data_IF_675117253974
#
_entry.id   IF_675117253974
#
_cell.length_a   1.000
_cell.length_b   1.000
_cell.length_c   1.000
_cell.angle_alpha   90.00
_cell.angle_beta   90.00
_cell.angle_gamma   90.00
#
_symmetry.space_group_name_H-M   'P 1'
#
loop_
_entity.id
_entity.type
_entity.pdbx_description
1 polymer ?
#
# COMPACT_ATOMS: atom_id res chain seq x y z
N UNK A 1 6.74 18.76 11.63
CA UNK A 1 5.54 17.88 11.91
C UNK A 1 6.19 16.21 12.11
N UNK A 2 5.51 15.54 12.75
CA UNK A 2 6.00 14.36 12.95
C UNK A 2 5.36 13.47 12.20
N UNK A 3 6.40 12.87 11.26
CA UNK A 3 5.97 11.92 9.92
C UNK A 3 5.40 10.50 10.69
N UNK A 4 4.55 10.41 11.66
CA UNK A 4 3.72 9.55 12.27
C UNK A 4 2.09 10.06 11.53
N UNK A 5 2.44 11.45 11.67
CA UNK A 5 0.66 11.83 11.74
C UNK A 5 0.43 11.81 9.76
N UNK A 6 1.66 12.09 8.98
CA UNK A 6 1.03 11.71 6.96
C UNK A 6 1.75 10.05 7.14
N UNK A 7 1.72 9.37 7.88
CA UNK A 7 1.56 7.86 8.04
C UNK A 7 0.26 7.16 8.43
N UNK A 8 -0.87 7.89 9.47
CA UNK A 8 -1.68 7.50 9.85
C UNK A 8 -2.90 7.60 8.44
N UNK A 9 -3.26 6.63 8.09
CA UNK A 9 -4.40 6.86 7.13
C UNK A 9 -3.54 5.80 5.47
N UNK A 10 -2.32 6.33 5.27
CA UNK A 10 -1.30 5.81 4.99
C UNK A 10 -0.92 4.07 4.96
N UNK A 11 -0.34 3.89 5.96
CA UNK A 11 -0.47 2.75 6.29
C UNK A 11 -1.62 1.64 6.13
N UNK A 12 -2.89 2.05 6.28
CA UNK A 12 -3.75 1.34 5.56
C UNK A 12 -3.99 0.37 4.47
N UNK A 13 -4.26 1.57 3.90
CA UNK A 13 -4.10 1.52 2.15
C UNK A 13 -2.61 0.34 1.85
N UNK A 14 -1.57 0.48 2.39
CA UNK A 14 -0.37 -0.34 2.58
C UNK A 14 -0.77 -1.79 3.05
N UNK A 15 -1.30 -1.80 3.89
CA UNK A 15 -2.02 -2.98 4.47
C UNK A 15 -2.79 -3.89 4.09
N UNK A 16 -3.91 -2.84 3.37
CA UNK A 16 -4.73 -3.71 2.33
C UNK A 16 -4.22 -3.99 0.88
N UNK A 17 -3.43 -3.88 0.73
CA UNK A 17 -2.39 -3.87 -0.46
C UNK A 17 -1.18 -5.12 -0.54
N UNK A 18 -0.72 -5.43 0.73
CA UNK A 18 -0.30 -6.33 0.97
C UNK A 18 -1.10 -7.78 1.03
N UNK A 19 -2.30 -7.59 1.88
CA UNK A 19 -3.13 -8.50 2.05
C UNK A 19 -4.00 -8.87 0.55
N UNK A 20 -4.00 -7.93 -0.61
CA UNK A 20 -4.73 -8.31 -2.11
C UNK A 20 -3.24 -9.44 -2.24
N UNK A 21 -2.13 -9.46 -2.16
CA UNK A 21 -1.14 -10.27 -3.05
C UNK A 21 -1.18 -12.00 -2.60
N UNK A 22 -1.53 -12.16 -1.07
CA UNK A 22 -2.16 -13.73 -1.21
C UNK A 22 -2.69 -13.14 0.35
N UNK A 23 -3.36 -14.04 0.72
CA UNK A 23 -3.27 -14.72 2.18
C UNK A 23 -2.18 -14.61 3.23
N UNK A 24 -2.36 -13.92 4.64
CA UNK A 24 -1.68 -13.41 5.26
C UNK A 24 -1.88 -13.50 6.83
N UNK A 25 -0.96 -12.74 7.35
CA UNK A 25 -1.08 -12.61 9.27
C UNK A 25 -0.38 -11.59 9.44
N UNK A 26 -0.65 -11.12 10.74
CA UNK A 26 0.08 -10.04 11.53
C UNK A 26 1.37 -10.11 11.16
N UNK A 27 1.93 -11.01 11.83
CA UNK A 27 3.85 -10.74 11.83
C UNK A 27 4.52 -10.81 10.27
N UNK A 28 4.00 -11.23 9.62
CA UNK A 28 4.56 -11.11 8.10
C UNK A 28 3.73 -10.03 7.15
N UNK A 29 3.06 -9.47 7.67
CA UNK A 29 2.33 -8.45 7.42
C UNK A 29 3.58 -7.19 7.34
N UNK A 30 3.43 -7.15 9.07
CA UNK A 30 4.86 -6.28 9.59
C UNK A 30 5.84 -6.19 8.92
N UNK A 31 6.40 -7.50 9.03
CA UNK A 31 8.14 -7.87 8.00
C UNK A 31 7.85 -7.48 6.82
N UNK A 32 6.65 -7.46 5.56
CA UNK A 32 6.97 -7.02 4.86
C UNK A 32 6.60 -5.13 4.63
N UNK A 33 5.92 -4.84 5.76
CA UNK A 33 5.57 -3.11 5.65
C UNK A 33 7.23 -2.76 6.24
N UNK A 34 8.24 -3.70 7.03
CA UNK A 34 9.35 -3.32 7.27
C UNK A 34 10.31 -2.60 6.19
N UNK A 35 10.34 -4.29 5.36
CA UNK A 35 11.15 -3.96 4.30
C UNK A 35 11.21 -3.13 3.03
N UNK A 36 9.78 -2.56 3.13
CA UNK A 36 9.18 -1.52 2.13
C UNK A 36 9.73 0.17 3.20
N UNK A 37 10.55 -0.15 4.33
CA UNK A 37 11.08 1.28 4.71
C UNK A 37 9.77 1.54 5.81
N UNK A 38 8.85 1.02 6.14
CA UNK A 38 8.07 0.96 7.50
C UNK A 38 9.19 0.36 8.92
N UNK A 39 10.19 1.08 9.05
CA UNK A 39 10.90 0.62 10.25
C UNK A 39 10.52 0.39 11.77
N UNK A 40 9.21 1.45 11.51
CA UNK A 40 9.16 1.58 12.95
C UNK A 40 7.73 0.37 13.38
N UNK A 41 7.29 0.03 12.57
CA UNK A 41 5.90 -0.82 12.13
C UNK A 41 5.92 -1.89 12.94
N UNK A 42 5.39 -1.92 14.06
CA UNK A 42 5.61 -3.37 14.84
C UNK A 42 3.88 -4.23 14.61
N UNK A 43 4.31 -5.99 15.25
CA UNK A 43 2.36 -6.30 15.72
C UNK A 43 1.87 -5.64 15.90
N UNK A 44 2.07 -4.70 17.58
CA UNK A 44 1.40 -3.93 18.00
C UNK A 44 0.83 -2.92 17.78
N UNK A 45 1.53 -2.73 16.28
CA UNK A 45 0.90 -1.23 15.67
C UNK A 45 -0.26 -1.56 14.81
N UNK A 46 0.45 -3.03 14.13
CA UNK A 46 -0.87 -3.08 12.75
C UNK A 46 -1.85 -3.94 13.31
N UNK A 47 -2.30 -4.40 14.58
CA UNK A 47 -3.24 -5.49 14.84
C UNK A 47 -4.48 -4.46 15.61
N UNK A 48 -4.32 -3.32 15.88
CA UNK A 48 -5.35 -2.18 15.86
C UNK A 48 -6.09 -1.91 14.71
N UNK A 49 -4.80 -1.80 13.69
CA UNK A 49 -5.66 -1.34 12.04
C UNK A 49 -5.97 -2.58 11.41
N UNK A 50 -5.89 -3.88 11.85
CA UNK A 50 -6.05 -5.13 11.42
C UNK A 50 -7.94 -5.57 11.71
N UNK A 51 -8.18 -5.07 13.17
CA UNK A 51 -9.28 -5.51 13.46
C UNK A 51 -10.04 -4.27 13.22
N UNK A 52 -9.73 -2.65 12.93
CA UNK A 52 -10.43 -2.10 12.75
C UNK A 52 -11.10 -2.42 10.78
N UNK A 53 -10.04 -2.73 10.19
CA UNK A 53 -10.38 -3.00 8.98
C UNK A 53 -10.95 -4.36 8.76
N UNK A 54 -11.05 -5.29 9.54
CA UNK A 54 -12.15 -6.71 10.00
C UNK A 54 -13.35 -6.15 10.03
N UNK A 55 -13.59 -4.88 11.25
CA UNK A 55 -14.72 -4.26 11.56
C UNK A 55 -15.82 -3.33 10.32
N UNK A 56 -14.78 -2.55 9.69
CA UNK A 56 -15.07 -2.73 8.59
C UNK A 56 -15.30 -3.24 7.12
N UNK A 57 -15.89 -4.46 7.34
CA UNK A 57 -15.41 -5.35 6.93
C UNK A 57 -14.62 -5.37 5.24
N UNK A 58 -13.57 -4.66 5.14
CA UNK A 58 -12.55 -4.65 4.12
C UNK A 58 -11.75 -5.78 4.30
N UNK A 59 -11.37 -6.23 5.71
CA UNK A 59 -11.01 -8.21 5.37
C UNK A 59 -11.33 -9.25 6.01
N UNK A 60 -11.46 -10.30 5.43
CA UNK A 60 -12.38 -11.21 6.04
C UNK A 60 -10.78 -11.75 7.11
N UNK A 61 -10.82 -12.40 8.01
CA UNK A 61 -9.92 -13.50 8.85
C UNK A 61 -10.80 -14.61 9.41
N UNK A 62 -9.73 -16.02 9.17
CA UNK A 62 -9.89 -17.07 9.41
C UNK A 62 -8.39 -18.07 10.34
N UNK A 63 -9.01 -18.52 11.54
CA UNK A 63 -7.69 -19.02 12.33
C UNK A 63 -7.52 -20.41 11.40
N UNK A 64 -6.07 -20.34 10.52
CA UNK A 64 -5.42 -21.02 10.15
C UNK A 64 -4.57 -21.87 10.85
N UNK A 65 -4.42 -23.28 10.55
CA UNK A 65 -2.87 -24.28 11.50
C UNK A 65 -1.49 -23.60 10.71
N UNK A 66 -1.09 -23.31 11.25
CA UNK A 66 0.46 -22.61 11.50
C UNK A 66 1.20 -24.14 10.89
N UNK A 67 2.08 -24.10 9.80
CA UNK A 67 3.11 -24.87 9.33
C UNK A 67 4.12 -25.66 10.63
N UNK A 68 4.38 -25.00 11.65
CA UNK A 68 4.72 -24.71 13.14
C UNK A 68 3.79 -23.86 13.81
N UNK A 69 3.82 -24.75 15.08
CA UNK A 69 3.17 -23.78 16.07
C UNK A 69 1.58 -23.59 16.31
N UNK A 70 1.23 -22.60 17.17
CA UNK A 70 -0.12 -22.38 17.57
C UNK A 70 -0.83 -21.46 16.34
N UNK A 71 -2.12 -21.87 15.96
CA UNK A 71 -3.11 -21.63 14.95
C UNK A 71 -3.24 -19.92 14.81
N UNK A 72 -2.68 -19.56 13.84
CA UNK A 72 -2.25 -17.87 13.21
C UNK A 72 -3.82 -17.40 12.55
N UNK A 73 -4.20 -16.31 13.14
CA UNK A 73 -4.99 -15.36 12.36
C UNK A 73 -4.84 -14.75 10.91
N UNK A 74 -5.15 -15.82 10.02
CA UNK A 74 -4.86 -15.59 8.59
C UNK A 74 -6.28 -14.43 8.51
N UNK A 75 -5.57 -13.60 7.10
CA UNK A 75 -6.31 -12.06 6.62
C UNK A 75 -6.77 -11.96 4.85
N UNK A 76 -7.98 -11.99 4.52
CA UNK A 76 -7.99 -12.14 3.09
C UNK A 76 -8.80 -10.85 2.43
N UNK A 77 -8.61 -9.99 1.78
CA UNK A 77 -8.89 -8.96 1.07
C UNK A 77 -10.27 -9.41 0.91
N UNK A 78 -11.41 -8.24 1.27
CA UNK A 78 -12.72 -8.75 0.66
C UNK A 78 -13.27 -8.06 -0.65
N UNK A 79 -14.66 -7.91 -1.01
CA UNK A 79 -14.91 -7.50 -2.40
C UNK A 79 -14.69 -5.71 -1.57
N UNK A 80 -15.56 -5.85 -0.91
CA UNK A 80 -15.45 -3.95 -0.29
C UNK A 80 -14.04 -3.43 0.12
N UNK A 81 -13.23 -4.53 0.72
CA UNK A 81 -11.67 -4.14 0.54
C UNK A 81 -10.81 -3.69 -0.75
N UNK A 82 -10.85 -4.38 -1.91
CA UNK A 82 -10.94 -4.40 -3.22
C UNK A 82 -10.83 -2.88 -3.53
N UNK A 83 -12.30 -2.23 -3.38
CA UNK A 83 -13.19 -1.65 -3.62
C UNK A 83 -12.35 -0.63 -2.94
N UNK A 84 -12.41 -0.33 -1.50
CA UNK A 84 -11.65 0.53 -0.97
C UNK A 84 -10.41 0.65 -0.83
N UNK A 85 -9.33 -0.37 -1.70
CA UNK A 85 -7.87 -0.10 -2.00
C UNK A 85 -7.56 0.53 -3.03
N UNK A 86 -8.89 0.36 -4.23
CA UNK A 86 -8.69 0.72 -5.50
C UNK A 86 -9.22 2.56 -5.53
N UNK A 87 -10.03 3.28 -4.82
CA UNK A 87 -10.23 4.28 -4.14
C UNK A 87 -9.34 5.09 -3.42
N UNK A 88 -8.04 3.88 -2.88
CA UNK A 88 -7.36 4.63 -2.05
C UNK A 88 -5.93 4.79 -3.02
N UNK A 89 -5.87 4.18 -3.80
CA UNK A 89 -5.15 4.10 -4.60
C UNK A 89 -5.36 5.29 -5.55
N UNK A 90 -6.10 5.86 -6.07
CA UNK A 90 -7.03 7.01 -6.73
C UNK A 90 -6.60 8.22 -6.49
N UNK A 91 -6.87 8.46 -5.04
CA UNK A 91 -6.69 9.77 -3.63
C UNK A 91 -5.03 9.56 -3.34
N UNK A 92 -4.45 8.78 -3.59
CA UNK A 92 -2.85 8.63 -3.08
C UNK A 92 -2.78 9.19 -4.35
N UNK A 93 -2.76 8.91 -5.66
CA UNK A 93 -2.13 9.66 -6.95
C UNK A 93 -2.27 10.92 -6.78
N UNK A 94 -3.34 11.15 -6.49
CA UNK A 94 -4.24 12.95 -6.82
C UNK A 94 -3.32 13.56 -5.81
N UNK A 95 -3.37 13.30 -4.59
CA UNK A 95 -2.33 13.98 -3.31
C UNK A 95 -1.34 14.22 -3.66
N UNK A 96 -0.49 12.78 -4.56
CA UNK A 96 1.18 12.55 -4.06
C UNK A 96 1.38 13.88 -5.48
N UNK A 97 0.74 13.94 -6.63
CA UNK A 97 0.56 14.77 -7.94
C UNK A 97 0.60 16.47 -7.21
N UNK A 98 -0.42 16.60 -6.18
CA UNK A 98 -1.07 17.67 -5.88
C UNK A 98 0.32 18.42 -5.18
N UNK A 99 0.57 17.34 -4.14
CA UNK A 99 1.86 18.24 -3.21
C UNK A 99 3.21 17.74 -3.95
N UNK A 100 3.46 16.93 -5.26
CA UNK A 100 4.72 17.46 -5.61
C UNK A 100 4.70 18.91 -6.47
N UNK A 101 3.59 18.85 -7.35
CA UNK A 101 3.35 20.35 -7.76
C UNK A 101 4.29 21.59 -6.59
N UNK A 102 3.44 21.65 -5.99
CA UNK A 102 3.41 23.00 -4.82
C UNK A 102 5.02 22.16 -4.41
N UNK A 103 5.64 21.53 -3.71
CA UNK A 103 7.08 21.58 -3.30
C UNK A 103 8.10 21.24 -5.01
N UNK A 104 7.52 21.71 -6.24
CA UNK A 104 8.10 21.55 -7.37
C UNK A 104 9.30 20.39 -7.54
N UNK A 105 8.22 19.19 -6.90
CA UNK A 105 9.02 17.86 -7.58
C UNK A 105 8.36 17.50 -8.48
N UNK A 106 7.62 17.85 -9.73
CA UNK A 106 7.05 17.22 -10.80
C UNK A 106 8.40 17.25 -11.67
N UNK A 107 8.90 15.61 -11.61
CA UNK A 107 9.98 15.48 -12.62
C UNK A 107 9.83 15.94 -13.46
N UNK A 108 10.63 16.57 -14.72
CA UNK A 108 11.03 17.28 -15.72
C UNK A 108 10.73 15.70 -17.01
N UNK A 109 9.59 15.65 -17.17
CA UNK A 109 9.44 14.91 -18.30
C UNK A 109 10.38 15.14 -19.67
N UNK A 110 10.94 15.29 -19.86
CA UNK A 110 12.20 15.21 -20.88
C UNK A 110 11.17 14.89 -21.88
N UNK A 111 10.19 15.28 -23.18
CA UNK A 111 9.58 14.97 -23.82
C UNK A 111 10.72 15.00 -24.88
N UNK A 112 11.40 13.97 -24.92
CA UNK A 112 12.23 13.53 -26.32
C UNK A 112 10.77 13.73 -27.05
N UNK A 113 10.99 14.69 -27.78
CA UNK A 113 10.40 15.08 -29.13
C UNK A 113 11.15 14.49 -30.04
N UNK A 114 10.69 13.23 -30.80
CA UNK A 114 11.50 12.88 -32.02
C UNK A 114 10.81 13.91 -33.05
N UNK A 115 11.69 15.27 -33.17
CA UNK A 115 11.75 15.67 -34.31
C UNK A 115 12.30 15.04 -35.64
N UNK A 116 11.26 14.88 -36.60
CA UNK A 116 11.18 14.47 -37.58
C UNK A 116 12.37 15.15 -38.47
N UNK A 117 13.30 14.71 -38.89
CA UNK A 117 14.43 15.22 -39.98
C UNK A 117 15.77 14.07 -40.14
N UNK A 118 15.92 13.72 -40.91
CA UNK A 118 15.89 13.69 -42.26
C UNK A 118 16.38 12.51 -43.43
N UNK A 119 15.79 12.41 -44.45
CA UNK A 119 15.88 11.54 -45.52
C UNK A 119 17.88 11.97 -45.90
N UNK A 120 18.31 10.60 -46.54
CA UNK A 120 19.10 11.10 -47.58
C UNK A 120 19.16 9.96 -48.07
N UNK A 121 18.67 9.92 -49.38
CA UNK A 121 18.78 9.98 -50.55
C UNK A 121 19.75 8.10 -50.89
N UNK A 122 18.97 7.18 -51.47
CA UNK A 122 19.37 6.75 -52.55
C UNK A 122 18.57 5.67 -53.49
#
# INVERSE_FOLDING_TARGET
MQAAQLRKGTLEGCILKIIQENETYGYEISERLRSFGFSEVSEGTIYPILLRLERSDLVTAQFQASAVGPKRKYFRLSASGETALNQFYENWSALEKAVNRVFGMEGNQTHESKSQSTEPNQ
#
